data_IF_524740926573
#
_entry.id   IF_524740926573
#
_cell.length_a   1.000
_cell.length_b   1.000
_cell.length_c   1.000
_cell.angle_alpha   90.00
_cell.angle_beta   90.00
_cell.angle_gamma   90.00
#
_symmetry.space_group_name_H-M   'P 1'
#
loop_
_entity.id
_entity.type
_entity.pdbx_description
1 polymer ?
#
# COMPACT_ATOMS: atom_id res chain seq x y z
N UNK A 1 31.02 -22.28 4.94
CA UNK A 1 29.75 -22.36 4.61
C UNK A 1 28.61 -22.19 5.13
N UNK A 2 28.62 -21.71 6.03
CA UNK A 2 27.54 -20.90 6.28
C UNK A 2 26.91 -19.75 5.78
N UNK A 3 28.08 -18.82 4.99
CA UNK A 3 27.62 -17.51 4.76
C UNK A 3 26.50 -18.16 3.16
N UNK A 4 27.46 -18.80 2.21
CA UNK A 4 26.90 -19.45 1.22
C UNK A 4 25.47 -20.65 1.52
N UNK A 5 25.21 -21.03 2.35
CA UNK A 5 23.96 -21.61 2.94
C UNK A 5 22.72 -20.33 2.92
N UNK A 6 23.13 -19.33 3.25
CA UNK A 6 22.31 -18.05 4.16
C UNK A 6 22.00 -17.49 2.49
N UNK A 7 23.09 -17.04 1.91
CA UNK A 7 23.08 -16.46 0.08
C UNK A 7 22.06 -17.67 -0.69
N UNK A 8 21.74 -18.78 -0.06
CA UNK A 8 21.26 -19.35 -1.23
C UNK A 8 19.70 -19.98 -0.56
N UNK A 9 19.82 -19.75 0.49
CA UNK A 9 18.17 -20.01 0.94
C UNK A 9 17.47 -18.41 0.66
N UNK A 10 18.49 -17.41 0.47
CA UNK A 10 17.85 -15.91 0.69
C UNK A 10 17.54 -16.09 -1.11
N UNK A 11 18.39 -16.11 -2.05
CA UNK A 11 17.80 -16.43 -3.51
C UNK A 11 16.63 -17.13 -4.06
N UNK A 12 16.42 -18.41 -3.06
CA UNK A 12 15.17 -19.12 -3.10
C UNK A 12 14.08 -18.65 -2.91
N UNK A 13 13.79 -17.66 -1.80
CA UNK A 13 12.98 -17.37 -1.10
C UNK A 13 12.74 -16.25 -2.23
N UNK A 14 13.72 -15.33 -2.42
CA UNK A 14 13.53 -14.40 -3.83
C UNK A 14 12.87 -14.66 -4.86
N UNK A 15 12.75 -16.38 -5.25
CA UNK A 15 12.53 -16.66 -6.42
C UNK A 15 11.18 -17.09 -6.14
N UNK A 16 10.81 -17.60 -4.88
CA UNK A 16 9.69 -18.36 -5.55
C UNK A 16 8.26 -17.45 -4.71
N UNK A 17 9.14 -16.17 -4.00
CA UNK A 17 8.02 -14.63 -3.90
C UNK A 17 8.08 -14.44 -5.42
N UNK A 18 8.63 -14.03 -6.78
CA UNK A 18 8.53 -13.56 -7.41
C UNK A 18 8.13 -14.57 -8.38
N UNK A 19 7.82 -15.38 -8.31
CA UNK A 19 6.75 -16.86 -9.28
C UNK A 19 5.53 -16.76 -8.38
N UNK A 20 5.34 -16.53 -7.02
CA UNK A 20 4.02 -16.71 -6.80
C UNK A 20 3.42 -15.27 -7.36
N UNK A 21 4.45 -14.08 -7.12
CA UNK A 21 3.59 -12.76 -7.77
C UNK A 21 3.31 -12.32 -8.97
N UNK A 22 3.73 -13.20 -10.09
CA UNK A 22 3.77 -13.41 -11.37
C UNK A 22 2.32 -14.03 -11.44
N UNK A 23 2.37 -14.99 -10.65
CA UNK A 23 0.84 -15.54 -10.49
C UNK A 23 -0.04 -15.22 -9.97
N UNK A 24 -0.26 -14.10 -9.10
CA UNK A 24 -0.97 -13.06 -8.65
C UNK A 24 -1.22 -12.62 -10.06
N UNK A 25 -0.46 -11.78 -9.82
CA UNK A 25 -0.58 -10.05 -11.45
C UNK A 25 -1.20 -10.65 -12.54
N UNK A 26 -0.70 -12.22 -13.18
CA UNK A 26 -1.61 -12.75 -14.23
C UNK A 26 -3.12 -13.24 -13.57
N UNK A 27 -3.64 -13.29 -12.43
CA UNK A 27 -4.91 -14.15 -12.05
C UNK A 27 -5.62 -12.25 -11.83
N UNK A 28 -4.79 -11.45 -11.37
CA UNK A 28 -5.43 -9.64 -11.17
C UNK A 28 -5.56 -9.42 -13.25
N UNK A 29 -4.90 -9.74 -13.60
CA UNK A 29 -4.97 -9.46 -15.05
C UNK A 29 -6.37 -10.11 -16.17
N UNK A 30 -6.98 -10.88 -15.37
CA UNK A 30 -7.95 -11.46 -16.09
C UNK A 30 -9.34 -10.49 -16.03
N UNK A 31 -9.98 -10.22 -16.80
CA UNK A 31 -10.96 -9.24 -16.99
C UNK A 31 -11.80 -8.50 -15.72
N UNK A 32 -12.77 -9.91 -15.19
CA UNK A 32 -13.76 -10.00 -14.49
C UNK A 32 -13.03 -9.21 -13.17
N UNK A 33 -11.84 -9.61 -12.71
CA UNK A 33 -10.76 -9.47 -11.29
C UNK A 33 -10.18 -8.54 -11.73
N UNK A 34 -9.94 -8.32 -13.09
CA UNK A 34 -9.53 -6.32 -13.15
C UNK A 34 -10.52 -5.65 -12.47
N UNK A 35 -11.98 -6.04 -12.86
CA UNK A 35 -13.22 -4.85 -13.31
C UNK A 35 -13.44 -5.24 -11.13
N UNK A 36 -13.22 -6.22 -10.41
CA UNK A 36 -13.76 -6.31 -9.30
C UNK A 36 -12.89 -5.50 -8.23
N UNK A 37 -11.58 -6.04 -8.46
CA UNK A 37 -10.49 -5.60 -7.52
C UNK A 37 -10.58 -3.41 -7.83
N UNK A 38 -10.99 -3.29 -9.00
CA UNK A 38 -10.79 -2.07 -9.31
C UNK A 38 -11.90 -1.04 -9.08
N UNK A 39 -13.20 -1.86 -9.04
CA UNK A 39 -14.33 -1.58 -8.32
C UNK A 39 -14.20 -1.41 -6.46
N UNK A 40 -13.53 -2.35 -5.93
CA UNK A 40 -13.42 -2.54 -4.92
C UNK A 40 -11.84 -0.95 -4.06
N UNK A 41 -11.17 -0.99 -4.93
CA UNK A 41 -10.73 0.52 -5.07
C UNK A 41 -11.41 1.48 -5.09
N UNK A 42 -11.99 1.59 -6.25
CA UNK A 42 -13.10 3.23 -5.96
C UNK A 42 -13.92 2.79 -4.91
N UNK A 43 -14.44 2.43 -4.51
CA UNK A 43 -15.35 1.94 -3.27
C UNK A 43 -14.18 2.02 -2.12
N UNK A 44 -13.39 2.07 -1.85
CA UNK A 44 -12.14 2.23 -0.81
C UNK A 44 -12.13 3.19 -1.04
N UNK A 45 -11.23 4.13 -2.01
CA UNK A 45 -11.64 5.55 -2.33
C UNK A 45 -12.86 6.40 -1.63
N UNK A 46 -13.51 6.08 -2.60
CA UNK A 46 -15.00 6.79 -2.33
C UNK A 46 -15.09 6.91 -0.51
N UNK A 47 -15.22 5.61 0.06
CA UNK A 47 -15.38 5.61 1.59
C UNK A 47 -14.33 5.96 2.39
N UNK A 48 -12.98 6.36 2.19
CA UNK A 48 -12.16 7.22 3.09
C UNK A 48 -12.35 8.79 2.83
N UNK A 49 -12.44 9.43 1.29
CA UNK A 49 -13.11 10.60 1.61
C UNK A 49 -14.28 11.08 2.18
N UNK A 50 -15.24 9.87 1.96
CA UNK A 50 -16.96 10.27 2.50
C UNK A 50 -16.65 9.73 4.14
N UNK A 51 -15.59 9.38 4.80
CA UNK A 51 -15.83 9.00 6.03
C UNK A 51 -15.18 10.04 6.71
N UNK A 52 -15.58 10.92 6.89
CA UNK A 52 -15.17 12.32 7.80
C UNK A 52 -14.93 11.62 9.33
N UNK A 53 -13.54 11.19 9.53
CA UNK A 53 -13.98 10.84 11.29
C UNK A 53 -14.10 12.41 12.00
N UNK A 54 -14.88 12.27 12.79
CA UNK A 54 -15.29 13.06 14.21
C UNK A 54 -14.04 13.72 14.32
N UNK A 55 -13.54 15.23 13.86
CA UNK A 55 -12.57 16.16 14.35
C UNK A 55 -11.22 16.32 13.21
N UNK A 56 -11.45 15.69 11.71
CA UNK A 56 -10.41 15.81 10.90
C UNK A 56 -9.77 14.55 9.99
N UNK A 57 -9.12 14.84 9.27
CA UNK A 57 -8.27 13.81 8.62
C UNK A 57 -7.68 13.05 9.37
N UNK A 58 -7.81 11.67 8.98
CA UNK A 58 -6.99 10.34 9.09
C UNK A 58 -5.48 10.74 9.03
N UNK A 59 -4.67 9.83 10.59
CA UNK A 59 -3.15 9.84 9.96
C UNK A 59 -2.98 9.93 8.93
N UNK A 60 -2.45 8.49 8.50
CA UNK A 60 -2.72 8.02 7.50
C UNK A 60 -2.80 8.75 5.84
N UNK A 61 -3.27 10.06 6.19
CA UNK A 61 -3.33 10.94 4.85
C UNK A 61 -3.02 12.06 4.72
N UNK A 62 -2.27 12.29 6.15
CA UNK A 62 -1.33 13.28 6.00
C UNK A 62 0.11 12.78 5.59
N UNK A 63 0.53 14.10 4.88
CA UNK A 63 2.22 13.69 4.25
C UNK A 63 3.69 13.74 5.77
N UNK A 64 3.57 12.83 6.26
CA UNK A 64 4.11 12.94 7.19
C UNK A 64 4.07 13.96 8.36
N UNK A 65 4.54 13.35 9.66
CA UNK A 65 3.88 14.93 10.62
C UNK A 65 5.03 14.29 11.95
N UNK A 66 5.61 15.37 12.75
CA UNK A 66 6.01 15.03 13.69
C UNK A 66 5.39 14.66 15.47
N UNK A 67 6.14 14.19 16.59
CA UNK A 67 5.39 13.41 17.49
C UNK A 67 4.19 14.75 17.70
N UNK A 68 4.65 16.34 18.26
CA UNK A 68 3.85 17.24 18.73
C UNK A 68 2.72 17.33 17.78
N UNK A 69 2.77 17.83 16.70
CA UNK A 69 1.83 17.81 16.08
C UNK A 69 0.89 16.32 15.85
N UNK A 70 1.35 15.10 15.73
CA UNK A 70 0.14 14.19 16.42
C UNK A 70 -0.60 13.96 17.23
N UNK A 71 0.14 13.92 18.37
CA UNK A 71 -0.47 14.38 19.39
C UNK A 71 -1.83 15.45 19.70
N UNK A 72 -1.15 16.39 19.21
CA UNK A 72 -2.08 17.76 19.23
C UNK A 72 -3.55 17.08 18.58
N UNK A 73 -2.95 16.38 17.08
CA UNK A 73 -4.17 16.08 16.26
C UNK A 73 -4.62 14.39 16.73
N UNK A 74 -4.44 13.84 17.51
CA UNK A 74 -4.85 12.94 18.66
C UNK A 74 -5.65 12.96 20.02
N UNK A 75 -5.56 14.38 20.46
CA UNK A 75 -5.81 15.29 21.62
C UNK A 75 -7.54 15.87 20.84
N UNK A 76 -7.41 16.19 19.50
CA UNK A 76 -8.39 17.01 18.59
C UNK A 76 -9.66 16.03 18.28
N UNK A 77 -8.94 14.50 17.89
CA UNK A 77 -9.68 13.57 18.09
C UNK A 77 -11.02 13.27 19.33
N UNK A 78 -10.13 13.46 20.39
CA UNK A 78 -10.78 13.12 21.39
C UNK A 78 -11.39 11.27 21.35
N UNK A 79 -11.71 10.89 22.74
CA UNK A 79 -11.80 9.31 22.56
C UNK A 79 -12.47 8.92 21.23
N UNK A 80 -13.81 9.37 21.03
CA UNK A 80 -14.48 8.61 20.11
C UNK A 80 -13.68 8.80 18.83
N UNK A 81 -13.05 10.29 18.28
CA UNK A 81 -12.36 10.09 16.83
C UNK A 81 -11.49 8.76 16.96
N UNK A 82 -10.71 8.54 18.24
CA UNK A 82 -9.35 7.44 18.27
C UNK A 82 -10.03 6.67 17.97
N UNK A 83 -11.13 6.32 18.50
CA UNK A 83 -11.62 4.76 18.61
C UNK A 83 -12.19 4.77 16.93
N UNK A 84 -12.97 5.69 16.08
CA UNK A 84 -13.47 5.33 15.25
C UNK A 84 -11.99 5.02 14.40
N UNK A 85 -11.20 6.04 14.33
CA UNK A 85 -10.19 5.50 13.47
C UNK A 85 -9.49 4.37 14.03
N UNK A 86 -9.59 3.48 14.56
CA UNK A 86 -8.62 2.35 15.69
C UNK A 86 -9.70 1.68 14.67
N UNK A 87 -11.05 1.60 14.59
CA UNK A 87 -11.53 0.87 13.69
C UNK A 87 -11.11 0.50 12.60
N UNK A 88 -11.67 1.62 11.93
CA UNK A 88 -11.47 1.52 10.28
C UNK A 88 -9.66 1.64 9.77
N UNK A 89 -9.05 1.58 10.65
CA UNK A 89 -7.49 1.26 10.74
C UNK A 89 -7.29 -0.25 10.56
N UNK A 90 -7.79 -0.55 11.13
CA UNK A 90 -8.37 -2.38 11.55
C UNK A 90 -9.11 -2.98 11.10
N UNK A 91 -10.02 -2.76 10.09
CA UNK A 91 -10.63 -3.25 8.84
C UNK A 91 -10.32 -2.80 7.38
N UNK A 92 -10.80 -1.57 7.17
CA UNK A 92 -10.54 -0.70 5.94
C UNK A 92 -8.90 -0.83 5.34
N UNK A 93 -8.38 -0.12 6.11
CA UNK A 93 -6.68 -0.26 6.23
C UNK A 93 -6.19 -1.22 6.03
N UNK A 94 -6.69 -2.41 6.62
CA UNK A 94 -5.68 -3.24 6.51
C UNK A 94 -6.34 -4.62 5.33
N UNK A 95 -7.76 -4.59 4.80
CA UNK A 95 -8.62 -4.74 3.77
C UNK A 95 -8.43 -4.68 2.39
N UNK A 96 -7.83 -2.64 2.21
CA UNK A 96 -7.21 -2.29 1.26
C UNK A 96 -6.26 -2.16 0.42
N UNK A 97 -4.97 -2.88 0.63
CA UNK A 97 -3.98 -3.22 0.39
C UNK A 97 -4.22 -4.62 -0.59
N UNK A 98 -5.09 -5.18 -0.14
CA UNK A 98 -5.39 -6.81 -1.00
C UNK A 98 -6.10 -6.13 -2.04
N UNK A 99 -6.75 -5.23 -1.93
CA UNK A 99 -8.02 -4.89 -3.28
C UNK A 99 -6.79 -4.05 -4.39
N UNK A 100 -5.75 -3.04 -4.05
CA UNK A 100 -5.15 -2.16 -4.78
C UNK A 100 -4.55 -3.07 -5.35
N UNK A 101 -3.44 -4.03 -4.40
CA UNK A 101 -2.40 -4.61 -5.05
C UNK A 101 -2.85 -5.91 -6.32
N UNK A 102 -3.70 -6.19 -5.97
CA UNK A 102 -4.71 -7.19 -7.13
C UNK A 102 -4.37 -6.66 -8.66
N UNK A 103 -5.45 -4.88 -8.14
CA UNK A 103 -5.89 -4.23 -9.33
C UNK A 103 -4.25 -3.72 -9.84
N UNK A 104 -3.48 -3.13 -9.50
CA UNK A 104 -2.78 -2.54 -9.86
C UNK A 104 -1.48 -3.68 -10.32
N UNK A 105 -1.20 -4.40 -9.87
CA UNK A 105 -0.36 -5.55 -10.30
C UNK A 105 -0.89 -6.24 -11.66
N UNK A 106 -2.05 -6.53 -11.41
CA UNK A 106 -2.74 -7.16 -12.69
C UNK A 106 -2.48 -6.06 -14.05
N UNK A 107 -2.64 -4.57 -13.34
CA UNK A 107 -3.31 -3.73 -14.52
C UNK A 107 -1.47 -3.38 -15.26
N UNK A 108 -0.68 -3.61 -14.34
CA UNK A 108 0.72 -3.60 -14.45
C UNK A 108 0.81 -5.06 -15.56
N UNK A 109 0.90 -6.00 -15.70
CA UNK A 109 0.86 -7.18 -16.11
C UNK A 109 0.19 -6.72 -17.54
N UNK A 110 -0.98 -6.72 -17.44
CA UNK A 110 -1.85 -6.41 -18.51
C UNK A 110 -1.77 -5.38 -19.37
N UNK A 111 -0.47 -4.04 -19.09
CA UNK A 111 -0.21 -2.94 -19.94
C UNK A 111 1.08 -3.36 -20.44
N UNK A 112 2.50 -3.95 -19.57
CA UNK A 112 3.61 -4.68 -20.21
C UNK A 112 3.70 -5.79 -20.64
N UNK A 113 2.82 -6.43 -20.76
CA UNK A 113 3.24 -7.50 -21.42
C UNK A 113 3.82 -8.71 -20.38
N UNK A 114 3.78 -10.02 -20.80
CA UNK A 114 4.03 -11.28 -19.66
C UNK A 114 5.78 -11.08 -18.89
N UNK A 115 5.72 -10.75 -17.73
CA UNK A 115 7.18 -10.82 -17.30
C UNK A 115 8.13 -9.46 -16.95
N UNK A 116 6.82 -8.63 -16.48
CA UNK A 116 7.51 -7.37 -15.75
C UNK A 116 7.72 -7.43 -14.58
N UNK A 117 9.40 -7.22 -14.30
CA UNK A 117 9.44 -6.75 -12.57
C UNK A 117 8.24 -5.90 -11.85
N UNK A 118 7.88 -4.99 -12.93
CA UNK A 118 7.18 -3.84 -12.14
C UNK A 118 6.21 -4.34 -11.38
N UNK A 119 5.62 -5.62 -11.38
CA UNK A 119 4.55 -6.34 -10.62
C UNK A 119 4.71 -6.57 -9.39
N UNK A 120 6.09 -6.20 -9.04
CA UNK A 120 6.57 -6.40 -7.21
C UNK A 120 5.83 -4.78 -6.71
N UNK A 121 6.27 -3.69 -7.92
CA UNK A 121 5.93 -2.32 -6.95
C UNK A 121 4.78 -2.38 -5.90
N UNK A 122 3.16 -2.47 -6.76
CA UNK A 122 2.21 -2.52 -5.76
C UNK A 122 2.11 -3.70 -4.54
N UNK A 123 3.14 -4.92 -4.55
CA UNK A 123 3.17 -5.25 -3.68
C UNK A 123 3.83 -4.68 -2.26
N UNK A 124 5.56 -4.47 -2.79
CA UNK A 124 5.86 -3.58 -1.76
C UNK A 124 5.32 -2.58 -1.31
N UNK A 125 4.54 -1.60 -1.50
CA UNK A 125 3.59 -0.51 -1.38
C UNK A 125 3.06 -1.25 -0.56
N UNK A 126 1.80 -2.78 -0.55
CA UNK A 126 0.99 -3.22 0.10
C UNK A 126 1.88 -3.52 1.25
N UNK A 127 2.99 -3.94 1.57
CA UNK A 127 3.69 -4.57 2.58
C UNK A 127 3.86 -3.01 3.54
N UNK A 128 4.63 -2.15 2.89
CA UNK A 128 4.84 -0.63 3.74
C UNK A 128 3.10 -0.18 4.54
N UNK A 129 2.50 -0.37 2.99
CA UNK A 129 1.05 0.10 3.93
C UNK A 129 0.43 -0.24 4.68
N UNK A 130 0.51 -2.21 5.22
CA UNK A 130 0.50 -2.75 6.34
C UNK A 130 1.50 -2.23 7.26
N UNK A 131 2.30 -2.16 7.73
CA UNK A 131 3.71 -1.57 8.66
C UNK A 131 3.14 -0.18 8.78
N UNK A 132 2.68 0.71 8.27
CA UNK A 132 2.11 1.83 8.80
C UNK A 132 1.02 1.67 9.33
N UNK A 133 0.33 0.83 9.17
CA UNK A 133 -1.37 0.67 10.00
C UNK A 133 -0.90 0.24 11.04
N UNK A 134 -0.15 -0.93 11.18
CA UNK A 134 0.41 -1.24 12.22
C UNK A 134 1.00 -0.39 13.68
N UNK A 135 1.48 0.33 13.00
CA UNK A 135 2.19 1.82 13.54
C UNK A 135 0.86 2.25 13.92
N UNK A 136 -0.01 3.01 13.25
CA UNK A 136 -0.67 3.42 13.24
C UNK A 136 -1.85 2.88 14.82
N UNK A 137 -2.08 1.55 14.42
CA UNK A 137 -2.85 0.89 15.56
C UNK A 137 -2.19 1.23 17.05
N UNK A 138 -0.86 0.92 16.89
CA UNK A 138 0.21 0.80 18.25
C UNK A 138 -0.10 2.16 18.93
N UNK A 139 0.30 3.09 18.21
CA UNK A 139 0.13 4.75 18.46
C UNK A 139 -1.48 5.08 18.70
N UNK A 140 -2.64 4.57 18.35
CA UNK A 140 -3.99 4.97 19.06
C UNK A 140 -4.01 4.13 20.23
N UNK A 141 -3.72 2.23 20.66
CA UNK A 141 -3.70 1.93 21.62
C UNK A 141 -2.80 2.95 22.84
N UNK A 142 -1.59 2.74 22.06
CA UNK A 142 -0.89 3.60 23.53
C UNK A 142 -0.72 4.94 23.43
N UNK A 143 -1.95 5.94 23.04
CA UNK A 143 -2.17 7.19 23.46
C UNK A 143 -2.93 7.27 25.01
N UNK A 144 -2.77 8.17 25.88
CA UNK A 144 -1.23 9.27 25.38
C UNK A 144 -0.11 8.96 25.62
N UNK A 145 0.43 7.78 26.14
CA UNK A 145 1.76 7.85 26.33
C UNK A 145 2.67 7.16 25.28
N UNK A 146 2.50 7.77 24.26
CA UNK A 146 3.06 6.92 22.76
C UNK A 146 4.65 7.38 22.81
N UNK A 147 5.50 6.44 22.10
CA UNK A 147 6.78 6.65 22.34
C UNK A 147 7.39 7.48 20.97
N UNK A 148 7.88 8.13 21.21
CA UNK A 148 8.48 9.25 19.89
C UNK A 148 8.93 8.65 19.12
N UNK A 149 9.89 7.10 19.01
CA UNK A 149 10.69 6.47 18.31
C UNK A 149 9.11 5.88 16.99
N UNK A 150 8.40 5.35 17.79
CA UNK A 150 7.27 4.96 17.53
C UNK A 150 6.10 6.06 16.10
N UNK A 151 6.35 6.78 16.80
CA UNK A 151 5.78 8.34 15.80
C UNK A 151 6.76 8.51 15.03
N UNK A 152 8.12 8.31 14.49
CA UNK A 152 9.08 8.92 13.90
C UNK A 152 9.02 7.41 12.89
N UNK A 153 8.76 6.68 13.37
CA UNK A 153 9.28 5.03 12.33
C UNK A 153 7.66 5.15 11.68
N UNK A 154 6.18 5.50 12.17
CA UNK A 154 4.98 5.80 11.25
C UNK A 154 5.22 6.71 10.71
N UNK A 155 5.64 8.03 10.97
CA UNK A 155 6.01 8.61 9.95
C UNK A 155 6.64 8.56 8.35
N UNK A 156 7.97 7.92 8.98
CA UNK A 156 8.99 7.41 7.60
C UNK A 156 7.88 6.50 7.01
N UNK A 157 7.12 5.21 7.08
CA UNK A 157 6.20 4.64 6.88
C UNK A 157 5.15 5.56 5.63
N UNK A 158 4.72 6.33 6.05
CA UNK A 158 3.97 6.89 5.66
C UNK A 158 4.17 7.74 4.39
N UNK A 159 5.35 8.50 4.49
CA UNK A 159 5.72 8.89 3.31
C UNK A 159 6.31 8.36 2.53
N UNK A 160 7.12 6.82 2.70
CA UNK A 160 7.12 6.24 1.61
C UNK A 160 6.22 5.33 1.06
N UNK A 161 5.03 4.99 1.76
CA UNK A 161 3.59 5.03 1.36
C UNK A 161 3.41 5.89 -0.15
N UNK A 162 3.30 7.39 0.80
CA UNK A 162 3.16 8.30 -0.58
C UNK A 162 3.97 8.49 -1.62
N UNK A 163 5.00 8.29 -1.66
CA UNK A 163 6.37 8.36 -2.32
C UNK A 163 5.88 6.91 -3.67
N UNK A 164 5.79 5.35 -2.46
CA UNK A 164 5.33 4.12 -3.79
C UNK A 164 4.39 4.93 -4.38
N UNK A 165 2.87 5.02 -3.66
CA UNK A 165 1.79 5.22 -4.60
C UNK A 165 1.67 6.08 -5.82
N UNK A 166 2.77 7.58 -5.59
CA UNK A 166 3.00 7.97 -6.57
C UNK A 166 3.51 7.11 -7.75
N UNK A 167 4.42 6.31 -7.41
CA UNK A 167 5.42 5.51 -8.32
C UNK A 167 4.66 4.66 -9.16
N UNK A 168 3.89 4.15 -8.40
CA UNK A 168 3.05 3.30 -8.76
C UNK A 168 2.08 3.62 -10.22
N UNK A 169 1.36 4.83 -10.02
CA UNK A 169 0.54 5.50 -10.83
C UNK A 169 1.10 5.85 -11.91
N UNK A 170 2.89 6.19 -11.55
CA UNK A 170 3.08 6.87 -12.42
C UNK A 170 3.64 5.49 -13.61
N UNK A 171 4.14 4.31 -13.53
CA UNK A 171 4.54 3.24 -13.81
C UNK A 171 3.44 3.11 -14.82
N UNK A 172 2.04 3.19 -14.23
CA UNK A 172 1.05 2.41 -14.54
C UNK A 172 0.63 3.52 -15.98
N UNK A 173 0.75 4.85 -15.94
CA UNK A 173 0.28 5.94 -16.86
C UNK A 173 1.28 5.91 -18.15
N UNK A 174 2.70 5.94 -17.72
CA UNK A 174 3.38 5.06 -18.74
C UNK A 174 3.15 4.11 -19.35
N UNK A 175 2.64 2.93 -18.67
CA UNK A 175 2.35 1.84 -19.75
C UNK A 175 1.38 1.91 -20.36
N UNK A 176 0.46 2.91 -19.87
CA UNK A 176 -0.71 2.93 -20.65
C UNK A 176 -0.79 3.82 -21.79
N UNK A 177 -0.01 4.80 -21.39
CA UNK A 177 0.32 5.40 -22.91
C UNK A 177 1.30 5.03 -23.87
N UNK A 178 2.36 4.32 -23.57
CA UNK A 178 2.62 3.41 -24.58
C UNK A 178 2.15 2.26 -25.05
N UNK A 179 0.63 2.16 -24.48
CA UNK A 179 0.25 1.48 -25.29
C UNK A 179 -0.53 1.86 -26.26
N UNK A 180 -1.14 2.60 -25.83
CA UNK A 180 -2.20 4.17 -26.75
C UNK A 180 -1.57 4.36 -27.88
N UNK A 181 -0.30 4.53 -27.80
CA UNK A 181 0.50 4.96 -28.81
C UNK A 181 1.08 4.18 -30.00
N UNK A 182 0.74 2.96 -29.62
CA UNK A 182 1.71 1.96 -30.44
C UNK A 182 2.55 1.52 -30.63
N UNK A 183 3.69 1.80 -29.20
CA UNK A 183 4.72 1.10 -29.19
C UNK A 183 4.46 -0.19 -29.08
N UNK A 184 5.66 -0.41 -30.17
CA UNK A 184 5.47 -2.21 -30.06
C UNK A 184 6.28 -2.69 -28.38
N UNK A 185 6.03 -3.81 -27.46
CA UNK A 185 6.47 -4.07 -26.65
C UNK A 185 8.42 -4.52 -26.87
N UNK A 186 8.79 -4.35 -26.43
CA UNK A 186 10.18 -4.83 -26.45
C UNK A 186 10.20 -5.91 -26.05
N UNK A 187 11.01 -7.40 -27.05
CA UNK A 187 11.06 -8.58 -27.05
C UNK A 187 11.79 -8.57 -25.84
N UNK A 188 11.30 -9.46 -24.60
CA UNK A 188 12.47 -9.82 -23.78
C UNK A 188 12.97 -11.17 -23.89
#
# INVERSE_FOLDING_TARGET
MRQSCAQALGQEALFRGLSTMKRLAAFGARGEVLAASGTAVAVGVILFFSLPVVGGHLIDQMYGYSYDRLMAVLADYGERGRRVHLLATATLDLAFPVAYVLFFAGLVERLSGRASSLILVPAVLGAVDLCENAHILAILALYPRVPRLLVASASCFTVLKHGLTLFVLLVVARLAWKRVRGFPAEPG
#
